data_IF_843726511997
#
_entry.id   IF_843726511997
#
_cell.length_a   1.000
_cell.length_b   1.000
_cell.length_c   1.000
_cell.angle_alpha   90.00
_cell.angle_beta   90.00
_cell.angle_gamma   90.00
#
_symmetry.space_group_name_H-M   'P 1'
#
loop_
_entity.id
_entity.type
_entity.pdbx_description
1 polymer ?
#
# COMPACT_ATOMS: atom_id res chain seq x y z
N UNK A 1 -1.30 2.47 -13.29
CA UNK A 1 -1.23 3.59 -13.55
C UNK A 1 -0.22 3.51 -14.92
N UNK A 2 0.84 2.80 -14.78
CA UNK A 2 1.65 2.86 -15.71
C UNK A 2 0.84 1.92 -17.20
N UNK A 3 0.19 0.95 -16.76
CA UNK A 3 -0.45 0.10 -17.96
C UNK A 3 -1.41 0.84 -18.55
N UNK A 4 -1.97 1.68 -17.69
CA UNK A 4 -2.85 3.21 -18.11
C UNK A 4 -2.35 3.81 -18.79
N UNK A 5 -1.51 4.49 -18.89
CA UNK A 5 -0.84 5.67 -19.65
C UNK A 5 -0.10 4.45 -20.82
N UNK A 6 -0.05 3.64 -20.95
CA UNK A 6 1.01 2.37 -22.30
C UNK A 6 -0.92 2.17 -22.63
N UNK A 7 -1.46 1.73 -22.11
CA UNK A 7 -2.71 1.49 -22.58
C UNK A 7 -3.31 2.36 -23.75
N UNK A 8 -3.14 3.32 -23.27
CA UNK A 8 -3.48 4.94 -24.29
C UNK A 8 -3.04 5.45 -25.31
N UNK A 9 -1.76 5.39 -24.68
CA UNK A 9 -0.63 5.01 -25.63
C UNK A 9 -1.04 4.41 -27.24
N UNK A 10 -1.01 3.40 -26.90
CA UNK A 10 -1.49 2.45 -28.19
C UNK A 10 -2.40 2.55 -29.15
N UNK A 11 -3.57 2.80 -27.87
CA UNK A 11 -4.89 3.46 -28.82
C UNK A 11 -4.36 4.73 -29.53
N UNK A 12 -4.01 5.48 -29.15
CA UNK A 12 -3.91 7.02 -30.14
C UNK A 12 -2.73 6.91 -31.13
N UNK A 13 -1.97 5.46 -30.99
CA UNK A 13 -0.93 5.09 -32.15
C UNK A 13 -1.99 4.12 -32.96
N UNK A 14 -3.13 3.35 -32.63
CA UNK A 14 -3.61 2.65 -33.54
C UNK A 14 -4.52 3.93 -34.55
N UNK A 15 -5.10 5.21 -33.49
CA UNK A 15 -5.66 6.13 -34.00
C UNK A 15 -4.91 6.70 -35.70
N UNK A 16 -3.59 6.84 -35.22
CA UNK A 16 -2.98 7.58 -36.19
C UNK A 16 -2.50 6.53 -37.46
N UNK A 17 -2.34 5.15 -37.44
CA UNK A 17 -1.94 4.54 -38.46
C UNK A 17 -3.51 4.08 -39.22
N UNK A 18 -4.40 4.02 -38.71
CA UNK A 18 -5.92 3.53 -39.50
C UNK A 18 -6.28 5.33 -40.10
N UNK A 19 -5.67 6.03 -39.54
CA UNK A 19 -6.45 7.85 -40.37
C UNK A 19 -8.00 7.70 -40.23
N UNK A 20 -8.39 7.04 -39.41
CA UNK A 20 -9.46 6.76 -39.05
C UNK A 20 -10.10 7.00 -37.66
N UNK A 21 -11.18 7.43 -36.94
CA UNK A 21 -11.62 7.11 -35.58
C UNK A 21 -12.70 6.13 -35.29
N UNK A 22 -12.68 4.77 -35.06
CA UNK A 22 -13.61 3.85 -34.73
C UNK A 22 -12.86 2.96 -33.44
N UNK A 23 -14.19 2.97 -32.84
CA UNK A 23 -14.25 2.49 -31.40
C UNK A 23 -13.75 1.40 -31.48
N UNK A 24 -13.78 0.21 -32.42
CA UNK A 24 -13.30 -1.31 -32.41
C UNK A 24 -11.75 -1.05 -32.21
N UNK A 25 -11.07 -0.08 -32.79
CA UNK A 25 -9.82 0.52 -33.11
C UNK A 25 -9.21 0.68 -31.75
N UNK A 26 -9.27 1.73 -30.92
CA UNK A 26 -9.20 2.15 -29.75
C UNK A 26 -9.22 0.60 -28.59
N UNK A 27 -10.20 0.03 -28.55
CA UNK A 27 -10.35 -0.45 -28.10
C UNK A 27 -10.17 -1.55 -27.10
N UNK A 28 -8.59 -2.08 -27.69
CA UNK A 28 -7.47 -2.94 -27.46
C UNK A 28 -7.19 -2.21 -26.03
N UNK A 29 -6.57 -0.72 -26.31
CA UNK A 29 -5.92 -0.17 -25.48
C UNK A 29 -6.33 0.67 -23.97
N UNK A 30 -7.94 0.67 -24.38
CA UNK A 30 -8.97 1.18 -23.63
C UNK A 30 -9.04 -0.37 -22.20
N UNK A 31 -9.18 -1.37 -22.59
CA UNK A 31 -8.95 -2.45 -21.91
C UNK A 31 -8.13 -3.05 -21.43
N UNK A 32 -7.13 -2.68 -21.96
CA UNK A 32 -5.59 -2.79 -21.36
C UNK A 32 -5.87 -1.68 -20.06
N UNK A 33 -6.01 -0.75 -20.20
CA UNK A 33 -5.81 0.51 -19.01
C UNK A 33 -6.88 0.34 -18.09
N UNK A 34 -8.06 -0.19 -18.01
CA UNK A 34 -8.90 -0.76 -17.64
C UNK A 34 -8.75 -2.06 -16.94
N UNK A 35 -7.65 -2.90 -16.96
CA UNK A 35 -7.55 -3.91 -16.60
C UNK A 35 -6.62 -4.02 -15.29
N UNK A 36 -4.99 -2.78 -15.73
CA UNK A 36 -4.11 -2.41 -15.12
C UNK A 36 -4.79 -1.92 -13.76
N UNK A 37 -5.64 -0.83 -14.16
CA UNK A 37 -6.49 -0.03 -12.69
C UNK A 37 -7.18 -1.56 -11.86
N UNK A 38 -8.01 -2.07 -12.54
CA UNK A 38 -8.58 -3.02 -11.51
C UNK A 38 -7.32 -4.13 -10.49
N UNK A 39 -6.58 -4.44 -11.52
CA UNK A 39 -4.85 -4.83 -10.99
C UNK A 39 -4.33 -4.55 -9.73
N UNK A 40 -4.36 -3.36 -10.03
CA UNK A 40 -3.79 -2.21 -9.21
C UNK A 40 -4.54 -2.14 -7.78
N UNK A 41 -5.70 -1.70 -7.84
CA UNK A 41 -7.03 -1.91 -6.87
C UNK A 41 -6.80 -3.22 -5.81
N UNK A 42 -6.88 -4.31 -6.84
CA UNK A 42 -6.53 -5.69 -5.85
C UNK A 42 -5.38 -5.87 -5.21
N UNK A 43 -4.28 -5.47 -5.83
CA UNK A 43 -3.25 -5.31 -5.01
C UNK A 43 -3.13 -4.15 -3.59
N UNK A 44 -3.51 -3.06 -3.63
CA UNK A 44 -3.87 -2.48 -3.32
C UNK A 44 -4.53 -2.39 -1.96
N UNK A 45 -5.64 -3.49 -1.92
CA UNK A 45 -6.57 -3.49 -1.21
C UNK A 45 -5.62 -4.67 0.11
N UNK A 46 -5.01 -5.72 -0.66
CA UNK A 46 -4.08 -7.11 -0.23
C UNK A 46 -3.32 -6.45 0.88
N UNK A 47 -2.25 -5.47 0.00
CA UNK A 47 -1.17 -4.53 0.85
C UNK A 47 -2.19 -3.99 2.00
N UNK A 48 -2.74 -3.28 1.81
CA UNK A 48 -3.69 -2.36 2.62
C UNK A 48 -3.87 -3.40 4.39
N UNK A 49 -4.43 -4.68 4.21
CA UNK A 49 -4.57 -5.38 5.01
C UNK A 49 -3.38 -5.80 5.70
N UNK A 50 -1.70 -6.56 5.36
CA UNK A 50 -1.21 -6.28 5.43
C UNK A 50 -0.04 -5.44 6.61
N UNK A 51 -0.57 -3.97 5.33
CA UNK A 51 0.44 -3.36 6.54
C UNK A 51 -0.30 -3.03 7.79
N UNK A 52 -1.93 -2.84 8.09
CA UNK A 52 -2.68 -2.78 9.07
C UNK A 52 -2.25 -4.06 10.36
N UNK A 53 -2.22 -4.84 9.92
CA UNK A 53 -1.88 -6.05 10.70
C UNK A 53 -0.48 -5.73 11.29
N UNK A 54 0.85 -5.32 10.45
CA UNK A 54 1.78 -5.18 10.69
C UNK A 54 1.57 -4.13 11.47
N UNK A 55 1.41 -3.13 11.68
CA UNK A 55 1.12 -1.43 12.35
C UNK A 55 0.40 -2.16 13.59
N UNK A 56 -0.49 -3.40 13.56
CA UNK A 56 -0.98 -4.09 15.29
C UNK A 56 0.04 -4.66 15.75
N UNK A 57 1.03 -5.19 15.09
CA UNK A 57 2.22 -6.31 15.91
C UNK A 57 3.33 -4.51 16.29
N UNK A 58 3.48 -3.99 15.32
CA UNK A 58 4.27 -2.95 16.05
C UNK A 58 3.54 -2.21 17.49
N UNK A 59 2.39 -1.95 17.23
CA UNK A 59 1.58 -1.31 18.46
C UNK A 59 1.54 -2.36 19.80
N UNK A 60 1.97 -3.69 19.61
CA UNK A 60 1.75 -4.63 20.71
C UNK A 60 3.38 -4.76 21.70
N UNK A 61 4.46 -4.13 20.31
CA UNK A 61 5.71 -4.13 20.60
C UNK A 61 5.57 -3.12 21.48
N UNK A 62 5.50 -2.45 21.36
CA UNK A 62 5.46 -0.62 21.91
C UNK A 62 5.14 -0.79 23.51
N UNK A 63 3.89 -1.73 23.56
CA UNK A 63 2.83 -1.75 24.59
C UNK A 63 4.08 -2.84 25.76
N UNK A 64 4.53 -3.85 25.01
CA UNK A 64 5.68 -4.40 26.02
C UNK A 64 7.00 -3.82 26.24
N UNK A 65 7.27 -2.31 25.77
CA UNK A 65 8.49 -1.65 26.06
C UNK A 65 7.77 -0.70 26.96
N UNK A 66 6.81 -0.23 26.66
CA UNK A 66 6.58 0.67 27.95
C UNK A 66 6.33 0.18 29.09
N UNK A 67 5.59 -1.41 29.41
CA UNK A 67 5.32 -1.82 30.35
C UNK A 67 7.13 -2.14 31.26
N UNK A 68 7.58 -3.19 30.44
CA UNK A 68 9.19 -3.45 30.95
C UNK A 68 10.02 -1.86 31.44
N UNK A 69 9.57 -0.32 30.54
CA UNK A 69 10.27 0.70 31.51
C UNK A 69 9.88 0.90 32.72
N UNK A 70 8.24 0.56 32.47
CA UNK A 70 7.60 1.51 33.92
C UNK A 70 8.03 0.60 35.21
N UNK A 71 7.97 -0.84 34.81
CA UNK A 71 8.78 -2.02 36.17
C UNK A 71 10.64 -1.78 35.86
N UNK A 72 11.33 -0.90 35.28
CA UNK A 72 12.42 -0.51 35.45
C UNK A 72 12.59 0.69 36.07
N UNK A 73 11.43 1.72 36.39
CA UNK A 73 11.42 2.48 36.98
C UNK A 73 10.99 2.23 38.28
N UNK A 74 10.08 1.32 38.35
CA UNK A 74 9.42 0.74 40.16
C UNK A 74 10.52 0.18 40.66
N UNK A 75 11.53 -0.26 40.27
CA UNK A 75 12.65 -1.38 40.51
C UNK A 75 13.51 -0.11 41.25
N UNK A 76 14.23 1.20 40.35
CA UNK A 76 14.81 1.79 40.67
C UNK A 76 14.50 3.05 42.19
N UNK A 77 13.06 3.14 42.22
CA UNK A 77 12.42 3.42 42.94
C UNK A 77 11.75 3.04 44.22
N UNK A 78 12.18 1.55 44.19
CA UNK A 78 11.96 1.39 45.50
C UNK A 78 13.41 0.52 45.93
N UNK A 79 14.31 0.99 45.12
CA UNK A 79 15.80 0.48 45.49
C UNK A 79 16.32 1.80 46.23
N UNK A 80 15.72 3.25 45.72
CA UNK A 80 15.69 4.36 46.54
C UNK A 80 15.21 4.13 47.63
N UNK A 81 14.22 3.94 48.04
CA UNK A 81 13.31 4.23 49.23
C UNK A 81 14.17 3.26 50.30
N UNK A 82 14.99 2.32 49.78
CA UNK A 82 15.50 0.84 50.56
C UNK A 82 16.72 1.53 50.70
N UNK A 83 17.39 2.72 50.33
CA UNK A 83 18.64 2.97 50.58
C UNK A 83 18.86 4.43 51.86
N UNK A 84 17.96 4.11 52.54
CA UNK A 84 17.87 5.05 53.71
C UNK A 84 17.82 3.70 54.83
#
# INVERSE_FOLDING_TARGET
FMGTVIGMISAFDDIAEANTINASIVAGGIKIALITTVSGLIVAIILQVFYNYILSKIDGIVLDMEEASMDLVDLLYKRKLQGK
#
